data_IF_412616159246
#
_entry.id   IF_412616159246
#
_cell.length_a   1.000
_cell.length_b   1.000
_cell.length_c   1.000
_cell.angle_alpha   90.00
_cell.angle_beta   90.00
_cell.angle_gamma   90.00
#
_symmetry.space_group_name_H-M   'P 1'
#
loop_
_entity.id
_entity.type
_entity.pdbx_description
1 polymer ?
#
# COMPACT_ATOMS: atom_id res chain seq x y z
N UNK A 1 26.58 50.23 15.11
CA UNK A 1 26.04 49.45 16.23
C UNK A 1 25.20 48.43 15.13
N UNK A 2 24.72 47.85 14.10
CA UNK A 2 23.54 47.81 13.42
C UNK A 2 23.17 46.21 14.50
N UNK A 3 21.60 46.97 14.87
CA UNK A 3 20.41 46.54 15.59
C UNK A 3 20.05 44.97 14.82
N UNK A 4 20.40 44.07 14.70
CA UNK A 4 19.49 43.33 13.82
C UNK A 4 18.56 42.81 14.74
N UNK A 5 17.48 43.04 14.54
CA UNK A 5 16.22 42.53 15.16
C UNK A 5 15.30 41.86 14.55
N UNK A 6 15.45 40.33 14.89
CA UNK A 6 14.19 39.09 14.82
C UNK A 6 13.51 39.52 13.43
N UNK A 7 13.94 38.69 12.15
CA UNK A 7 12.72 38.74 11.09
C UNK A 7 11.92 37.16 11.22
N UNK A 8 12.08 36.55 12.27
CA UNK A 8 11.91 34.98 12.64
C UNK A 8 10.45 35.29 13.01
N UNK A 9 9.80 36.28 13.93
CA UNK A 9 8.41 36.10 14.12
C UNK A 9 7.76 36.66 13.20
N UNK A 10 8.32 37.35 12.16
CA UNK A 10 7.18 37.19 10.14
C UNK A 10 7.00 35.98 9.75
N UNK A 11 7.31 35.18 9.90
CA UNK A 11 7.46 33.74 8.93
C UNK A 11 6.32 32.87 9.88
N UNK A 12 6.48 32.81 11.19
CA UNK A 12 5.63 32.06 12.12
C UNK A 12 3.61 32.32 11.77
N UNK A 13 4.08 33.57 11.73
CA UNK A 13 2.59 34.36 11.57
C UNK A 13 2.15 34.27 10.14
N UNK A 14 2.69 34.11 9.11
CA UNK A 14 2.57 33.82 7.43
C UNK A 14 2.59 32.97 7.55
N UNK A 15 2.88 31.66 7.80
CA UNK A 15 2.72 30.28 8.10
C UNK A 15 1.42 29.93 8.63
N UNK A 16 1.00 30.46 9.70
CA UNK A 16 -0.27 30.03 10.62
C UNK A 16 -1.17 30.48 9.84
N UNK A 17 -1.35 31.49 8.88
CA UNK A 17 -2.45 32.13 7.61
C UNK A 17 -2.21 31.76 6.82
N UNK A 18 -1.48 30.74 6.18
CA UNK A 18 -1.23 30.15 4.87
C UNK A 18 -2.03 28.82 5.02
N UNK A 19 -1.52 27.91 6.10
CA UNK A 19 -2.65 26.78 6.49
C UNK A 19 -3.86 26.74 6.39
N UNK A 20 -5.10 27.46 6.94
CA UNK A 20 -5.88 27.46 6.57
C UNK A 20 -6.14 27.78 4.82
N UNK A 21 -5.73 28.23 4.00
CA UNK A 21 -6.41 29.17 2.91
C UNK A 21 -6.10 27.72 2.54
N UNK A 22 -5.27 26.71 2.34
CA UNK A 22 -5.01 25.46 1.47
C UNK A 22 -5.65 24.13 1.54
N UNK A 23 -6.50 23.83 1.64
CA UNK A 23 -7.11 22.45 2.06
C UNK A 23 -6.95 21.39 1.04
N UNK A 24 -6.37 21.45 0.05
CA UNK A 24 -5.55 20.06 -0.61
C UNK A 24 -4.36 19.61 -0.17
N UNK A 25 -3.67 21.02 0.48
CA UNK A 25 -1.94 20.16 1.19
C UNK A 25 -2.52 19.82 2.70
N UNK A 26 -2.98 20.14 3.08
CA UNK A 26 -3.72 19.60 4.24
C UNK A 26 -4.15 18.15 4.06
N UNK A 27 -5.16 17.50 3.35
CA UNK A 27 -5.66 16.11 2.78
C UNK A 27 -3.88 15.65 1.77
N UNK A 28 -3.29 16.05 1.45
CA UNK A 28 -1.74 14.84 1.00
C UNK A 28 -0.89 15.11 1.95
N UNK A 29 -0.86 15.56 2.93
CA UNK A 29 0.05 16.05 4.32
C UNK A 29 -0.55 14.38 5.30
N UNK A 30 -2.34 14.69 5.41
CA UNK A 30 -2.45 13.31 5.89
C UNK A 30 -3.08 11.98 5.61
N UNK A 31 -3.01 12.20 3.61
CA UNK A 31 -2.52 10.66 3.42
C UNK A 31 -1.49 10.30 3.68
N UNK A 32 -0.23 11.02 3.17
CA UNK A 32 0.96 10.89 3.31
C UNK A 32 1.45 10.44 4.76
N UNK A 33 0.95 10.86 5.92
CA UNK A 33 1.23 10.13 7.24
C UNK A 33 0.54 9.01 6.98
N UNK A 34 -0.35 8.65 6.45
CA UNK A 34 -1.75 7.41 6.52
C UNK A 34 -0.52 6.48 5.93
N UNK A 35 0.42 6.65 4.47
CA UNK A 35 1.60 5.57 4.38
C UNK A 35 2.52 5.46 5.57
N UNK A 36 3.50 6.75 5.98
CA UNK A 36 4.46 6.37 6.60
C UNK A 36 3.71 5.84 8.09
N UNK A 37 2.55 5.91 8.52
CA UNK A 37 2.37 5.10 9.78
C UNK A 37 2.00 3.26 9.74
N UNK A 38 1.62 3.06 8.16
CA UNK A 38 2.26 1.73 7.69
C UNK A 38 3.14 1.02 8.14
N UNK A 39 4.66 1.35 7.96
CA UNK A 39 5.84 1.32 8.50
C UNK A 39 5.76 1.35 10.04
N UNK A 40 5.51 2.07 10.81
CA UNK A 40 5.65 1.84 12.17
C UNK A 40 4.84 1.00 13.00
N UNK A 41 2.99 0.68 12.57
CA UNK A 41 2.12 0.24 13.81
C UNK A 41 1.94 -0.99 12.34
N UNK A 42 1.82 -2.25 13.20
CA UNK A 42 0.83 -3.77 12.46
C UNK A 42 -0.02 -3.69 12.14
N UNK A 43 -0.23 -3.61 11.12
CA UNK A 43 -1.34 -4.50 10.36
C UNK A 43 -2.88 -4.07 10.48
N UNK A 44 -3.65 -4.77 11.52
CA UNK A 44 -4.83 -4.63 11.65
C UNK A 44 -5.35 -3.62 12.82
N UNK A 45 -4.89 -3.25 13.28
CA UNK A 45 -4.94 -2.56 14.72
C UNK A 45 -5.47 -0.61 14.19
N UNK A 46 -5.15 -0.36 13.23
CA UNK A 46 -4.84 0.88 12.69
C UNK A 46 -6.50 0.52 11.47
N UNK A 47 -6.60 -0.21 11.12
CA UNK A 47 -8.10 -0.37 10.31
C UNK A 47 -8.95 -0.38 10.92
N UNK A 48 -9.13 -1.17 12.13
CA UNK A 48 -10.07 -1.39 12.96
C UNK A 48 -10.13 -0.14 13.71
N UNK A 49 -9.25 0.74 14.47
CA UNK A 49 -8.91 2.45 15.25
C UNK A 49 -9.91 3.25 14.41
N UNK A 50 -9.32 3.24 12.79
CA UNK A 50 -9.64 4.74 11.76
C UNK A 50 -11.34 3.78 11.19
N UNK A 51 -11.68 2.97 11.07
CA UNK A 51 -13.07 2.11 10.96
C UNK A 51 -14.05 2.71 12.07
N UNK A 52 -13.72 2.35 13.37
CA UNK A 52 -14.49 2.81 14.63
C UNK A 52 -14.66 4.13 14.81
N UNK A 53 -13.18 5.22 14.31
CA UNK A 53 -13.54 6.41 14.98
C UNK A 53 -14.69 7.04 13.31
N UNK A 54 -14.62 6.78 12.32
CA UNK A 54 -15.26 7.00 11.23
C UNK A 54 -16.74 6.36 11.31
N UNK A 55 -17.08 5.05 12.23
CA UNK A 55 -18.33 4.92 12.32
C UNK A 55 -18.82 5.71 13.43
N UNK A 56 -18.00 6.00 14.77
CA UNK A 56 -18.69 6.65 15.69
C UNK A 56 -18.65 8.27 15.29
N UNK A 57 -17.76 8.78 14.12
CA UNK A 57 -18.09 10.12 13.64
C UNK A 57 -19.28 9.89 13.05
N UNK A 58 -19.16 9.02 12.44
CA UNK A 58 -20.59 9.22 11.75
C UNK A 58 -22.15 8.92 12.45
N UNK A 59 -22.04 8.14 13.27
CA UNK A 59 -23.26 8.16 14.21
C UNK A 59 -23.64 9.41 14.95
N UNK A 60 -22.30 10.09 15.99
CA UNK A 60 -22.28 11.31 16.32
C UNK A 60 -22.77 12.23 15.65
N UNK A 61 -22.60 12.86 14.62
CA UNK A 61 -22.41 13.86 13.49
C UNK A 61 -23.43 13.61 12.25
N UNK A 62 -23.96 12.74 12.22
CA UNK A 62 -24.83 12.40 10.47
C UNK A 62 -26.19 13.00 11.22
N UNK A 63 -27.13 12.41 12.52
CA UNK A 63 -28.25 13.14 12.78
C UNK A 63 -28.32 14.70 13.01
N UNK A 64 -26.98 14.92 13.31
CA UNK A 64 -27.33 16.38 13.88
C UNK A 64 -26.30 17.21 12.72
N UNK A 65 -26.08 16.92 11.51
CA UNK A 65 -26.00 17.96 9.98
C UNK A 65 -26.79 18.55 9.83
N UNK A 66 -28.40 17.83 9.49
CA UNK A 66 -29.06 18.38 8.97
C UNK A 66 -30.12 19.62 9.82
N UNK A 67 -28.95 20.41 10.91
CA UNK A 67 -29.45 21.16 11.89
C UNK A 67 -28.44 22.13 12.28
N UNK A 68 -28.38 23.44 11.47
CA UNK A 68 -27.96 24.65 12.22
C UNK A 68 -26.81 24.95 12.69
N UNK A 69 -25.78 24.64 12.69
CA UNK A 69 -24.33 25.53 13.92
C UNK A 69 -23.23 25.24 12.98
N UNK A 70 -22.63 26.37 13.05
CA UNK A 70 -21.28 26.86 12.44
C UNK A 70 -19.97 26.06 13.27
N UNK A 71 -20.31 25.98 14.48
CA UNK A 71 -19.17 25.27 15.30
C UNK A 71 -18.58 23.71 14.96
N UNK A 72 -19.96 23.23 14.27
CA UNK A 72 -19.50 21.71 13.81
C UNK A 72 -18.89 21.54 12.46
N UNK A 73 -18.43 22.54 12.02
CA UNK A 73 -17.94 21.66 10.51
C UNK A 73 -16.43 21.91 10.63
N UNK A 74 -15.77 22.25 12.42
CA UNK A 74 -14.76 21.67 12.45
C UNK A 74 -14.35 20.23 13.25
N UNK A 75 -15.40 19.80 13.00
CA UNK A 75 -15.31 17.89 13.97
C UNK A 75 -15.38 17.31 12.57
N UNK A 76 -16.07 17.93 10.96
CA UNK A 76 -16.41 16.89 10.10
C UNK A 76 -14.94 17.61 9.56
N UNK A 77 -14.36 18.64 9.61
CA UNK A 77 -13.07 18.62 9.11
C UNK A 77 -11.91 17.79 9.48
N UNK A 78 -12.30 17.31 10.74
CA UNK A 78 -11.28 16.43 11.62
C UNK A 78 -11.85 14.73 11.22
N UNK A 79 -12.88 14.54 10.64
CA UNK A 79 -12.91 13.18 10.26
C UNK A 79 -12.75 13.29 9.20
N UNK A 80 -13.29 14.51 8.09
CA UNK A 80 -12.05 14.10 6.93
C UNK A 80 -10.93 13.95 7.30
N UNK A 81 -9.93 14.45 7.52
CA UNK A 81 -8.73 14.12 7.63
C UNK A 81 -8.21 12.91 8.26
N UNK A 82 -9.15 12.48 9.60
CA UNK A 82 -8.73 10.97 9.75
C UNK A 82 -8.82 10.17 8.37
N UNK A 83 -10.24 10.04 7.82
CA UNK A 83 -10.26 9.18 6.46
C UNK A 83 -9.35 9.01 5.60
N UNK A 84 -8.58 10.46 5.23
CA UNK A 84 -7.64 10.38 4.51
C UNK A 84 -6.52 10.00 4.67
N UNK A 85 -6.22 9.83 6.32
CA UNK A 85 -5.13 9.35 6.83
C UNK A 85 -4.84 7.62 6.72
N UNK A 86 -6.73 7.14 7.10
CA UNK A 86 -6.70 5.86 6.80
C UNK A 86 -6.59 5.38 5.47
N UNK A 87 -6.91 6.12 4.53
CA UNK A 87 -6.65 6.07 3.13
C UNK A 87 -5.34 5.53 2.52
N UNK A 88 -4.48 6.33 2.78
CA UNK A 88 -2.90 6.23 3.13
C UNK A 88 -3.27 5.06 3.33
N UNK A 89 -2.89 4.77 4.47
CA UNK A 89 -2.76 3.85 5.60
C UNK A 89 -2.91 2.36 4.35
N UNK A 90 -4.39 2.66 4.13
CA UNK A 90 -5.07 1.10 3.42
C UNK A 90 -4.17 0.69 2.05
N UNK A 91 -4.01 1.85 1.18
CA UNK A 91 -3.07 1.70 0.44
C UNK A 91 -1.88 1.49 0.43
N UNK A 92 -1.17 2.07 1.35
CA UNK A 92 0.12 1.04 1.63
C UNK A 92 -0.26 0.30 1.88
N UNK A 93 -0.92 -0.90 2.84
CA UNK A 93 -1.46 -2.08 3.24
C UNK A 93 -1.67 -2.88 1.64
N UNK A 94 -2.67 -2.52 0.43
CA UNK A 94 -2.83 -3.19 -0.32
C UNK A 94 -1.51 -3.65 -1.34
N UNK A 95 -0.95 -2.47 -1.43
CA UNK A 95 0.52 -2.35 -2.22
C UNK A 95 1.75 -2.98 -1.33
N UNK A 96 1.28 -3.35 -0.16
CA UNK A 96 2.52 -3.78 0.58
C UNK A 96 2.01 -5.33 1.15
N UNK A 97 0.64 -5.71 0.71
CA UNK A 97 0.36 -7.17 0.17
C UNK A 97 1.40 -7.59 -0.66
N UNK A 98 2.63 -7.93 0.06
CA UNK A 98 3.00 -9.09 -0.66
C UNK A 98 2.46 -10.65 -0.41
N UNK A 99 1.64 -11.15 -1.33
CA UNK A 99 1.14 -12.51 -1.09
C UNK A 99 2.34 -13.37 -0.69
N UNK A 100 2.74 -13.71 0.83
CA UNK A 100 3.54 -13.92 1.35
C UNK A 100 3.73 -15.44 0.37
N UNK A 101 4.40 -15.62 -0.63
CA UNK A 101 4.62 -16.84 -1.00
C UNK A 101 5.05 -18.06 -0.17
N UNK A 102 3.67 -18.89 -0.25
CA UNK A 102 4.40 -20.29 0.66
C UNK A 102 5.60 -20.71 0.59
N UNK A 103 6.29 -21.18 1.20
CA UNK A 103 7.36 -21.92 0.84
C UNK A 103 6.98 -23.41 -0.01
N UNK A 104 7.32 -22.70 -1.21
CA UNK A 104 7.18 -23.67 -2.43
C UNK A 104 7.68 -24.77 -2.80
N UNK A 105 9.16 -25.23 -1.78
CA UNK A 105 8.91 -26.96 -0.95
C UNK A 105 7.88 -27.53 -0.35
N UNK A 106 7.16 -27.10 0.12
CA UNK A 106 5.84 -27.81 0.47
C UNK A 106 5.17 -28.59 -0.67
N UNK A 107 5.40 -27.80 -1.60
CA UNK A 107 4.38 -28.54 -2.93
C UNK A 107 5.50 -29.14 -3.52
N UNK A 108 4.47 -30.14 -4.21
CA UNK A 108 5.38 -31.02 -5.33
C UNK A 108 5.31 -31.16 -6.55
N UNK A 109 4.86 -30.39 -6.76
CA UNK A 109 4.45 -30.48 -7.89
C UNK A 109 4.19 -28.31 -8.58
N UNK A 110 4.35 -28.41 -9.67
CA UNK A 110 4.02 -27.02 -10.03
C UNK A 110 4.19 -26.63 -11.43
N UNK A 111 3.01 -26.15 -11.90
CA UNK A 111 2.32 -25.24 -13.33
C UNK A 111 2.73 -24.15 -13.86
N UNK A 112 3.61 -23.95 -14.04
CA UNK A 112 4.14 -22.49 -14.64
C UNK A 112 4.04 -22.41 -16.14
N UNK A 113 3.46 -21.36 -16.43
CA UNK A 113 3.42 -20.81 -18.08
C UNK A 113 4.78 -19.83 -18.34
N UNK A 114 5.57 -20.74 -19.34
CA UNK A 114 6.24 -19.72 -20.04
C UNK A 114 5.98 -18.23 -20.67
N UNK A 115 6.57 -17.51 -20.19
CA UNK A 115 6.36 -15.71 -20.75
C UNK A 115 7.15 -15.70 -21.86
N UNK A 116 8.27 -16.17 -22.20
CA UNK A 116 9.22 -15.99 -22.98
C UNK A 116 9.85 -17.04 -23.67
N UNK A 117 10.44 -17.43 -24.61
CA UNK A 117 11.20 -18.13 -25.13
C UNK A 117 12.77 -18.51 -24.34
N UNK A 118 13.52 -19.44 -23.95
CA UNK A 118 14.07 -19.76 -22.67
C UNK A 118 15.33 -19.10 -23.67
N UNK A 119 16.31 -18.27 -22.82
CA UNK A 119 17.37 -17.92 -23.70
C UNK A 119 18.73 -18.88 -22.43
N UNK A 120 19.69 -19.36 -23.92
CA UNK A 120 20.66 -20.07 -23.61
C UNK A 120 21.89 -19.16 -22.70
N UNK A 121 22.55 -19.73 -21.97
CA UNK A 121 23.68 -19.51 -21.15
C UNK A 121 24.55 -20.62 -20.98
N UNK A 122 25.84 -20.09 -20.42
CA UNK A 122 26.86 -21.45 -20.10
C UNK A 122 26.61 -22.77 -19.88
N UNK A 123 25.46 -22.92 -18.84
CA UNK A 123 25.13 -24.07 -17.85
C UNK A 123 24.13 -24.12 -18.00
N UNK A 124 23.10 -23.40 -18.37
CA UNK A 124 21.69 -23.55 -17.87
C UNK A 124 20.58 -22.71 -19.11
N UNK A 125 19.73 -22.94 -19.15
CA UNK A 125 18.81 -21.86 -19.82
C UNK A 125 17.66 -21.12 -19.02
N UNK A 126 17.66 -19.63 -19.25
CA UNK A 126 17.03 -18.70 -18.45
C UNK A 126 15.90 -18.84 -19.02
N UNK A 127 14.60 -18.25 -17.78
CA UNK A 127 13.11 -19.04 -18.41
C UNK A 127 12.29 -18.14 -17.45
N UNK A 128 12.06 -17.10 -18.00
CA UNK A 128 10.61 -16.07 -17.32
C UNK A 128 9.51 -16.61 -17.66
N UNK A 129 9.21 -16.97 -16.37
CA UNK A 129 8.05 -17.42 -16.51
C UNK A 129 7.03 -17.27 -15.43
N UNK A 130 5.70 -17.34 -16.08
CA UNK A 130 4.41 -17.51 -14.81
C UNK A 130 4.00 -18.60 -13.93
N UNK A 131 3.98 -18.74 -12.36
CA UNK A 131 3.68 -19.44 -11.74
C UNK A 131 2.43 -19.44 -11.70
N UNK A 132 1.13 -20.63 -12.16
CA UNK A 132 -0.04 -20.98 -12.21
C UNK A 132 -0.40 -21.33 -10.99
N UNK A 133 -0.19 -22.40 -10.67
CA UNK A 133 -0.30 -23.14 -9.36
C UNK A 133 0.15 -24.16 -8.92
N UNK A 134 0.57 -24.55 -7.62
CA UNK A 134 1.78 -25.28 -6.93
C UNK A 134 0.51 -25.99 -6.20
N UNK A 135 0.98 -27.41 -6.26
CA UNK A 135 -0.04 -28.81 -5.56
C UNK A 135 0.55 -29.83 -5.09
N UNK A 136 0.82 -29.85 -3.90
CA UNK A 136 0.88 -30.58 -2.41
C UNK A 136 -0.29 -31.57 -2.59
N UNK A 137 -0.03 -33.23 -1.97
CA UNK A 137 -1.57 -34.01 -1.88
C UNK A 137 -2.59 -33.71 -1.29
N UNK A 138 -2.66 -32.50 -0.60
CA UNK A 138 -3.72 -32.47 0.20
C UNK A 138 -4.39 -30.23 -0.14
N UNK A 139 -3.59 -30.28 -0.90
CA UNK A 139 -3.72 -28.54 -1.78
C UNK A 139 -3.67 -27.97 -2.66
N UNK A 140 -3.97 -27.16 -3.35
CA UNK A 140 -4.11 -26.40 -4.77
C UNK A 140 -4.21 -24.78 -4.02
N UNK A 141 -2.56 -24.04 -4.09
CA UNK A 141 -2.17 -23.14 -3.83
C UNK A 141 -1.75 -22.14 -5.51
N UNK A 142 -2.99 -21.34 -5.75
CA UNK A 142 -2.91 -20.31 -7.18
C UNK A 142 -1.78 -19.64 -6.59
N UNK A 143 -1.13 -18.99 -7.59
CA UNK A 143 -0.22 -17.47 -7.52
C UNK A 143 0.05 -17.53 -8.67
N UNK A 144 -0.34 -16.23 -9.24
CA UNK A 144 -0.01 -15.60 -10.29
C UNK A 144 1.45 -15.07 -10.18
N UNK A 145 2.26 -15.76 -9.91
CA UNK A 145 3.35 -14.85 -9.94
C UNK A 145 4.52 -14.98 -10.55
N UNK A 146 5.33 -13.81 -11.34
CA UNK A 146 6.33 -14.25 -12.10
C UNK A 146 7.41 -14.83 -11.65
N UNK A 147 8.08 -15.77 -11.69
CA UNK A 147 9.02 -16.61 -11.46
C UNK A 147 9.84 -16.64 -12.39
N UNK A 148 11.25 -16.94 -11.70
CA UNK A 148 12.58 -16.69 -12.99
C UNK A 148 13.25 -18.40 -12.39
N UNK A 149 13.22 -18.77 -13.58
CA UNK A 149 13.69 -20.73 -13.53
C UNK A 149 14.71 -20.65 -14.43
N UNK A 150 15.88 -21.31 -13.64
CA UNK A 150 17.52 -21.43 -14.46
C UNK A 150 17.55 -23.34 -14.72
N UNK A 151 16.94 -23.67 -15.65
CA UNK A 151 16.76 -24.86 -16.31
C UNK A 151 18.63 -25.42 -16.85
N UNK A 152 18.95 -26.88 -16.09
CA UNK A 152 20.09 -27.59 -16.52
C UNK A 152 20.10 -27.74 -18.27
N UNK A 153 20.71 -27.80 -18.86
CA UNK A 153 20.89 -27.74 -19.98
C UNK A 153 20.83 -29.40 -20.12
N UNK A 154 19.26 -29.61 -20.60
CA UNK A 154 19.26 -31.62 -20.86
C UNK A 154 18.48 -30.96 -22.04
N UNK A 155 18.78 -32.62 -22.83
CA UNK A 155 17.39 -32.06 -24.28
C UNK A 155 15.86 -32.05 -24.26
N UNK A 156 15.34 -31.91 -23.32
CA UNK A 156 13.77 -31.71 -23.21
C UNK A 156 14.23 -29.94 -22.78
N UNK A 157 14.81 -29.17 -22.06
CA UNK A 157 14.70 -28.00 -22.26
C UNK A 157 14.93 -26.92 -23.61
N UNK A 158 15.77 -27.15 -24.19
CA UNK A 158 16.09 -27.13 -25.89
C UNK A 158 14.64 -26.85 -26.30
N UNK A 159 13.29 -27.75 -25.91
CA UNK A 159 12.53 -27.95 -26.96
C UNK A 159 11.08 -26.97 -26.28
N UNK A 160 11.76 -26.39 -25.16
CA UNK A 160 10.46 -25.69 -24.68
C UNK A 160 10.75 -24.39 -25.24
N UNK A 161 9.03 -24.24 -25.69
CA UNK A 161 8.62 -22.63 -26.49
C UNK A 161 7.28 -22.21 -25.15
N UNK A 162 7.76 -20.36 -26.03
CA UNK A 162 6.53 -19.96 -24.77
C UNK A 162 5.11 -20.72 -24.99
N UNK A 163 4.44 -20.18 -23.95
CA UNK A 163 3.20 -20.99 -24.11
C UNK A 163 2.19 -21.06 -22.68
#
# INVERSE_FOLDING_TARGET
>A
MFKIIFSTFSFENQLMDFFPSMPFVRICLAYTLGICLYDLLPGWFLIALVVGILSVSFVLFAPFSVVAHPHRTQWLGLAIIISWIAGGYINALYQNHFVEMPDLRLFKKHAVRLIENPVEKNNAYKVEAELLFSTSDSQIYFAHAGILLYIAKDSTASTLQHG
#
